data_IF_569999758208
#
_entry.id   IF_569999758208
#
_cell.length_a   1.000
_cell.length_b   1.000
_cell.length_c   1.000
_cell.angle_alpha   90.00
_cell.angle_beta   90.00
_cell.angle_gamma   90.00
#
_symmetry.space_group_name_H-M   'P 1'
#
loop_
_entity.id
_entity.type
_entity.pdbx_description
1 polymer ?
#
# COMPACT_ATOMS: atom_id res chain seq x y z
N UNK A 1 3.55 -20.80 -15.20
CA UNK A 1 3.57 -19.50 -14.70
C UNK A 1 4.38 -18.73 -13.56
N UNK A 2 4.33 -19.63 -12.80
CA UNK A 2 5.09 -19.20 -11.45
C UNK A 2 6.63 -19.82 -11.18
N UNK A 3 7.12 -20.24 -11.98
CA UNK A 3 8.54 -20.77 -11.76
C UNK A 3 9.57 -19.79 -12.14
N UNK A 4 9.29 -18.39 -12.89
CA UNK A 4 10.24 -17.52 -13.33
C UNK A 4 10.76 -16.26 -12.54
N UNK A 5 9.87 -16.36 -11.30
CA UNK A 5 10.24 -15.51 -10.15
C UNK A 5 11.32 -15.81 -9.10
N UNK A 6 11.64 -16.82 -8.90
CA UNK A 6 12.62 -16.98 -7.46
C UNK A 6 13.85 -16.76 -7.84
N UNK A 7 14.46 -16.39 -9.47
CA UNK A 7 16.10 -16.17 -9.56
C UNK A 7 15.97 -14.39 -9.06
N UNK A 8 16.90 -14.80 -7.81
CA UNK A 8 17.78 -13.61 -7.74
C UNK A 8 17.39 -12.00 -7.46
N UNK A 9 17.11 -11.74 -6.69
CA UNK A 9 16.76 -10.24 -6.33
C UNK A 9 18.49 -9.80 -6.32
N UNK A 10 18.57 -9.17 -7.44
CA UNK A 10 20.27 -8.26 -7.78
C UNK A 10 20.18 -7.55 -6.75
N UNK A 11 21.01 -7.13 -5.48
CA UNK A 11 20.82 -6.61 -4.81
C UNK A 11 21.59 -4.80 -5.31
N UNK A 12 20.96 -4.34 -5.49
CA UNK A 12 21.47 -2.83 -5.92
C UNK A 12 22.39 -2.32 -4.83
N UNK A 13 23.48 -2.11 -4.86
CA UNK A 13 24.04 -1.77 -4.13
C UNK A 13 24.40 -0.23 -3.65
N UNK A 14 23.53 -0.21 -2.36
CA UNK A 14 23.68 1.04 -2.41
C UNK A 14 24.46 2.15 -1.60
N UNK A 15 25.30 3.21 -2.28
CA UNK A 15 26.51 3.79 -2.13
C UNK A 15 26.20 5.10 -1.40
N UNK A 16 26.24 4.43 -0.14
CA UNK A 16 26.32 5.24 1.50
C UNK A 16 27.75 5.23 2.10
N UNK A 17 28.54 6.54 1.46
CA UNK A 17 29.85 6.42 2.24
C UNK A 17 29.66 6.29 3.74
N UNK A 18 30.24 5.40 4.41
CA UNK A 18 30.44 4.64 6.12
C UNK A 18 29.50 3.62 6.27
N UNK A 19 30.13 2.52 6.40
CA UNK A 19 30.43 0.96 6.50
C UNK A 19 31.13 0.10 6.02
N UNK A 20 32.37 -0.02 6.60
CA UNK A 20 33.15 -1.57 5.88
C UNK A 20 32.10 -2.21 5.42
N UNK A 21 32.51 -2.42 4.42
CA UNK A 21 31.80 -3.76 4.05
C UNK A 21 31.56 -5.08 4.46
N UNK A 22 31.96 -5.07 6.07
CA UNK A 22 32.21 -6.11 6.93
C UNK A 22 30.41 -6.77 6.91
N UNK A 23 30.01 -7.74 6.84
CA UNK A 23 28.64 -8.08 7.15
C UNK A 23 29.05 -8.34 9.31
N UNK A 24 27.96 -7.96 9.97
CA UNK A 24 27.66 -7.88 11.60
C UNK A 24 27.26 -9.42 11.45
N UNK A 25 26.58 -10.11 11.37
CA UNK A 25 26.70 -11.30 11.23
C UNK A 25 26.93 -12.23 9.78
N UNK A 26 27.21 -13.63 10.00
CA UNK A 26 27.77 -14.14 9.24
C UNK A 26 26.80 -15.65 8.78
N UNK A 27 26.65 -15.74 7.45
CA UNK A 27 25.99 -16.48 6.80
C UNK A 27 26.00 -18.28 7.41
N UNK A 28 25.24 -18.58 7.82
CA UNK A 28 25.20 -19.86 8.35
C UNK A 28 25.49 -19.99 10.21
N UNK A 29 25.81 -18.50 10.53
CA UNK A 29 26.23 -18.30 12.15
C UNK A 29 24.53 -18.53 12.95
N UNK A 30 24.61 -19.19 14.06
CA UNK A 30 22.71 -19.66 14.63
C UNK A 30 23.33 -18.15 15.41
N UNK A 31 21.88 -17.45 16.63
CA UNK A 31 21.86 -16.62 17.00
C UNK A 31 20.85 -16.73 17.91
N UNK A 32 21.23 -16.66 18.94
CA UNK A 32 19.86 -16.85 20.35
C UNK A 32 19.70 -16.19 20.75
N UNK A 33 17.98 -15.78 20.97
CA UNK A 33 17.47 -14.30 21.57
C UNK A 33 17.25 -15.24 23.18
N UNK A 34 17.83 -14.09 24.22
CA UNK A 34 17.75 -14.32 25.52
C UNK A 34 16.17 -14.17 26.02
N UNK A 35 15.11 -13.21 25.19
CA UNK A 35 14.17 -12.77 25.03
C UNK A 35 13.12 -14.15 25.35
N UNK A 36 13.18 -14.68 23.91
CA UNK A 36 12.26 -15.66 23.60
C UNK A 36 12.45 -17.26 24.02
N UNK A 37 13.89 -17.43 24.09
CA UNK A 37 14.60 -18.65 23.64
C UNK A 37 14.68 -19.15 22.34
N UNK A 38 14.32 -18.40 21.59
CA UNK A 38 14.67 -18.48 19.97
C UNK A 38 16.09 -18.78 19.21
N UNK A 39 15.87 -19.51 18.62
CA UNK A 39 17.33 -19.83 17.62
C UNK A 39 17.05 -19.42 16.43
N UNK A 40 17.97 -18.25 15.32
CA UNK A 40 18.24 -17.82 14.34
C UNK A 40 19.31 -18.48 13.43
N UNK A 41 18.80 -19.31 12.47
CA UNK A 41 20.18 -19.14 11.67
C UNK A 41 20.32 -18.25 10.21
N UNK A 42 20.72 -17.51 10.74
CA UNK A 42 21.28 -16.10 9.54
C UNK A 42 21.88 -16.72 7.92
N UNK A 43 20.84 -16.11 7.04
CA UNK A 43 21.21 -16.39 5.65
C UNK A 43 21.76 -15.53 4.87
N UNK A 44 20.78 -14.98 3.89
CA UNK A 44 21.27 -13.95 3.04
C UNK A 44 21.25 -13.11 3.63
N UNK A 45 22.57 -11.63 3.30
CA UNK A 45 22.28 -10.58 3.98
C UNK A 45 20.97 -9.59 2.24
N UNK A 46 20.12 -9.54 2.95
CA UNK A 46 18.88 -8.72 1.94
C UNK A 46 19.15 -6.98 1.87
N UNK A 47 19.78 -6.64 2.77
CA UNK A 47 19.62 -4.88 2.34
C UNK A 47 20.95 -4.39 3.62
N UNK A 48 21.31 -3.48 3.70
CA UNK A 48 22.46 -2.89 4.78
C UNK A 48 22.00 -1.08 4.52
N UNK A 49 22.27 -0.78 5.77
CA UNK A 49 21.56 1.02 5.29
C UNK A 49 22.55 1.68 6.76
N UNK A 50 22.48 3.19 7.03
CA UNK A 50 22.84 3.90 8.01
C UNK A 50 22.55 3.46 9.39
N UNK A 51 21.39 2.38 9.24
CA UNK A 51 20.99 1.87 10.48
C UNK A 51 21.18 0.16 10.84
N UNK A 52 21.55 -0.47 9.97
CA UNK A 52 21.93 -1.70 9.90
C UNK A 52 22.20 -2.52 8.97
N UNK A 53 21.82 -3.97 9.18
CA UNK A 53 21.41 -5.00 7.80
C UNK A 53 20.59 -5.76 8.29
N UNK A 54 19.71 -6.46 7.54
CA UNK A 54 18.68 -6.78 7.17
C UNK A 54 19.57 -8.32 6.39
N UNK A 55 18.92 -9.50 7.13
CA UNK A 55 19.24 -10.70 6.85
C UNK A 55 18.08 -11.97 6.86
N UNK A 56 17.98 -12.27 5.38
CA UNK A 56 17.00 -13.36 5.13
C UNK A 56 17.31 -14.50 6.32
N UNK A 57 16.54 -14.49 7.56
CA UNK A 57 16.82 -15.86 8.11
C UNK A 57 16.16 -16.92 8.77
N UNK A 58 15.94 -17.99 9.24
CA UNK A 58 15.32 -19.05 9.55
C UNK A 58 15.36 -19.72 11.39
N UNK A 59 14.17 -19.30 11.61
CA UNK A 59 13.75 -19.86 13.24
C UNK A 59 14.02 -21.63 13.39
N UNK A 60 14.75 -21.38 14.06
CA UNK A 60 15.26 -23.02 14.60
C UNK A 60 14.17 -23.47 15.60
N UNK A 61 14.23 -24.72 15.80
CA UNK A 61 12.77 -25.68 16.98
C UNK A 61 11.54 -24.92 16.56
N UNK A 62 11.05 -24.88 17.92
CA UNK A 62 9.35 -25.08 17.48
C UNK A 62 9.09 -23.89 18.05
N UNK A 63 8.26 -23.31 18.00
CA UNK A 63 7.91 -21.23 18.22
C UNK A 63 6.58 -21.23 17.76
N UNK A 64 5.38 -21.52 18.45
CA UNK A 64 4.66 -20.88 17.12
C UNK A 64 4.18 -20.01 16.85
N UNK A 65 4.77 -19.07 17.60
CA UNK A 65 4.34 -17.33 17.61
C UNK A 65 5.36 -16.94 16.16
N UNK A 66 6.37 -17.49 16.00
CA UNK A 66 7.78 -16.64 15.32
C UNK A 66 7.54 -17.63 14.14
N UNK A 67 7.21 -16.90 12.56
CA UNK A 67 7.63 -18.18 11.98
C UNK A 67 8.81 -18.53 11.22
N UNK A 68 8.86 -19.82 10.60
CA UNK A 68 10.07 -20.20 10.29
C UNK A 68 10.87 -19.80 9.53
N UNK A 69 10.43 -18.50 8.58
CA UNK A 69 11.11 -17.61 7.33
C UNK A 69 10.70 -16.52 7.98
N UNK A 70 11.88 -16.08 8.64
CA UNK A 70 11.84 -14.48 8.54
C UNK A 70 12.87 -13.53 8.76
N UNK A 71 12.92 -12.25 7.97
CA UNK A 71 14.36 -11.21 8.64
C UNK A 71 14.99 -11.30 10.16
N UNK A 72 16.02 -11.00 10.03
CA UNK A 72 16.71 -10.44 11.21
C UNK A 72 17.10 -9.30 11.00
N UNK A 73 16.89 -8.24 11.63
CA UNK A 73 17.87 -7.32 11.51
C UNK A 73 18.48 -6.64 12.42
N UNK A 74 19.82 -5.84 12.69
CA UNK A 74 20.91 -6.30 13.21
C UNK A 74 21.23 -4.59 13.03
N UNK A 75 21.67 -3.76 14.10
CA UNK A 75 22.18 -2.47 14.68
C UNK A 75 23.04 -2.40 15.56
N UNK A 76 23.85 -1.72 15.64
CA UNK A 76 24.84 -0.90 16.45
C UNK A 76 24.12 -0.17 17.19
N UNK A 77 23.79 0.51 17.13
CA UNK A 77 22.30 1.25 17.48
C UNK A 77 21.52 1.33 18.31
N UNK A 78 21.55 1.38 19.62
CA UNK A 78 20.08 1.02 20.66
C UNK A 78 19.41 1.71 20.42
N UNK A 79 19.17 2.79 20.68
CA UNK A 79 18.29 3.85 20.16
C UNK A 79 17.31 3.68 19.28
N UNK A 80 17.75 3.35 17.87
CA UNK A 80 17.00 3.16 16.64
C UNK A 80 16.25 1.74 17.34
N UNK A 81 16.63 0.78 17.72
CA UNK A 81 16.44 -0.37 17.66
C UNK A 81 15.67 -0.24 19.09
N UNK A 82 15.46 0.32 19.72
CA UNK A 82 14.22 0.31 21.04
C UNK A 82 13.27 1.03 20.53
N UNK A 83 13.61 2.28 19.55
CA UNK A 83 11.76 2.60 18.94
C UNK A 83 11.87 1.52 17.64
N UNK A 84 12.16 0.64 17.08
CA UNK A 84 11.70 -0.16 16.55
C UNK A 84 10.87 -1.24 17.33
N UNK A 85 11.11 -1.92 17.74
CA UNK A 85 11.13 -2.25 18.71
C UNK A 85 9.86 -1.93 19.56
N UNK A 86 9.77 -0.68 19.83
CA UNK A 86 8.49 -0.61 20.71
C UNK A 86 7.42 0.01 19.91
N UNK A 87 7.42 0.32 18.89
CA UNK A 87 6.54 0.53 17.47
C UNK A 87 6.07 -0.73 17.06
N UNK A 88 7.11 -1.62 17.27
CA UNK A 88 6.13 -2.62 16.90
C UNK A 88 5.18 -3.80 17.47
N UNK A 89 5.87 -3.70 18.70
CA UNK A 89 5.10 -3.54 19.98
C UNK A 89 3.39 -2.94 19.82
N UNK A 90 3.30 -1.96 20.03
CA UNK A 90 2.66 -0.82 19.24
C UNK A 90 1.23 -1.83 18.43
N UNK A 91 2.15 -2.33 17.28
CA UNK A 91 1.73 -2.65 15.85
C UNK A 91 1.04 -3.61 16.22
N UNK A 92 1.51 -4.30 17.23
CA UNK A 92 1.35 -6.03 16.70
C UNK A 92 0.32 -6.31 16.52
N UNK A 93 -0.09 -7.16 15.28
CA UNK A 93 -1.55 -8.03 14.75
C UNK A 93 -1.91 -7.02 14.43
N UNK A 94 -1.22 -5.64 13.60
CA UNK A 94 -1.89 -4.64 12.60
C UNK A 94 -1.33 -5.29 11.30
N UNK A 95 -2.55 -5.71 10.54
CA UNK A 95 -2.26 -6.05 9.53
C UNK A 95 -1.72 -5.27 8.35
N UNK A 96 -1.49 -4.30 8.62
CA UNK A 96 -0.79 -3.40 7.28
C UNK A 96 0.91 -2.92 7.95
N UNK A 97 1.19 -3.36 9.18
CA UNK A 97 2.57 -2.93 9.66
C UNK A 97 3.59 -4.66 9.71
N UNK A 98 4.91 -3.86 9.46
CA UNK A 98 5.62 -5.17 9.30
C UNK A 98 5.69 -5.97 10.72
N UNK A 99 5.45 -7.24 10.80
CA UNK A 99 5.42 -7.45 12.25
C UNK A 99 6.95 -7.59 13.02
N UNK A 100 6.87 -7.28 14.28
CA UNK A 100 8.42 -7.60 15.57
C UNK A 100 7.44 -8.81 15.81
N UNK A 101 8.51 -9.97 15.56
CA UNK A 101 8.28 -11.37 16.37
C UNK A 101 9.21 -11.70 17.48
N UNK A 102 10.46 -11.04 17.25
CA UNK A 102 11.69 -10.53 18.63
C UNK A 102 12.28 -9.69 18.74
N UNK A 103 12.84 -9.47 19.77
CA UNK A 103 13.97 -8.59 20.22
C UNK A 103 14.86 -8.63 20.74
N UNK A 104 16.11 -9.05 20.46
CA UNK A 104 17.18 -9.41 21.69
C UNK A 104 18.47 -8.32 21.20
N UNK A 105 19.39 -8.38 22.34
CA UNK A 105 20.71 -7.92 21.97
C UNK A 105 21.72 -9.35 22.65
N UNK A 106 22.64 -9.09 21.16
CA UNK A 106 23.85 -10.46 20.83
C UNK A 106 25.29 -9.49 21.74
N UNK A 107 25.64 -10.14 22.29
CA UNK A 107 26.70 -9.36 23.47
C UNK A 107 28.16 -10.83 22.96
N UNK A 108 28.78 -10.61 22.48
CA UNK A 108 30.04 -11.25 22.24
C UNK A 108 31.54 -11.09 23.05
N UNK A 109 32.24 -11.81 23.89
CA UNK A 109 33.40 -11.40 24.42
C UNK A 109 34.16 -10.15 23.12
N UNK A 110 34.15 -9.08 24.09
CA UNK A 110 35.29 -7.86 23.89
C UNK A 110 34.51 -7.26 22.74
N UNK A 111 33.28 -7.55 22.26
CA UNK A 111 33.05 -6.79 21.19
C UNK A 111 31.55 -5.90 21.44
N UNK A 112 31.23 -5.09 21.15
CA UNK A 112 30.11 -3.71 21.43
C UNK A 112 29.08 -4.91 20.83
N UNK A 113 27.76 -4.72 21.54
CA UNK A 113 26.86 -5.39 21.62
C UNK A 113 25.92 -4.97 19.94
N UNK A 114 25.32 -5.82 19.37
CA UNK A 114 24.51 -5.70 18.30
C UNK A 114 23.20 -5.92 19.22
N UNK A 115 22.36 -5.13 18.49
CA UNK A 115 20.75 -5.54 19.04
C UNK A 115 19.97 -5.52 17.50
N UNK A 116 19.54 -7.04 17.86
CA UNK A 116 18.55 -7.46 16.94
C UNK A 116 16.86 -7.77 16.81
N UNK A 117 16.30 -7.54 15.95
CA UNK A 117 14.84 -7.34 15.73
C UNK A 117 14.97 -8.87 14.70
N UNK A 118 13.51 -9.66 15.34
CA UNK A 118 13.17 -10.90 14.09
C UNK A 118 12.03 -10.71 13.26
N UNK A 119 11.70 -10.02 12.28
CA UNK A 119 10.97 -9.32 11.67
C UNK A 119 10.08 -10.02 10.54
N UNK A 120 9.17 -9.88 10.08
CA UNK A 120 8.32 -10.55 8.75
C UNK A 120 9.27 -10.08 8.12
N UNK A 121 9.09 -11.41 7.40
CA UNK A 121 9.63 -11.41 5.71
C UNK A 121 8.98 -10.95 4.48
N UNK A 122 8.89 -9.61 3.93
CA UNK A 122 8.11 -9.39 3.23
C UNK A 122 8.81 -9.99 1.87
N UNK A 123 8.17 -10.81 0.92
CA UNK A 123 8.47 -11.22 0.24
C UNK A 123 8.84 -10.97 -1.15
N UNK A 124 8.15 -9.71 -2.00
CA UNK A 124 8.92 -9.30 -2.69
C UNK A 124 9.27 -7.70 -2.52
N UNK A 125 10.17 -7.90 -0.89
CA UNK A 125 11.04 -6.97 -1.21
C UNK A 125 9.90 -5.56 -0.52
N UNK A 126 10.83 -4.37 -0.76
CA UNK A 126 10.53 -3.19 -0.81
C UNK A 126 9.89 -2.34 -1.96
N UNK A 127 8.48 -1.57 -1.73
CA UNK A 127 8.26 -0.93 -2.72
C UNK A 127 9.11 0.02 -4.02
N UNK A 128 10.36 -0.05 -3.68
CA UNK A 128 11.11 0.85 -4.27
C UNK A 128 11.89 -0.55 -5.50
N UNK A 129 12.15 -1.20 -5.12
CA UNK A 129 12.72 -3.15 -5.80
C UNK A 129 11.52 -3.10 -6.57
N UNK A 130 10.45 -3.41 -5.82
CA UNK A 130 9.20 -4.22 -6.39
C UNK A 130 8.90 -3.49 -7.92
N UNK A 131 8.72 -2.22 -7.53
CA UNK A 131 8.44 -1.21 -8.80
C UNK A 131 9.13 -1.05 -9.94
N UNK A 132 10.65 -1.00 -9.55
CA UNK A 132 11.79 -1.50 -10.76
C UNK A 132 12.06 -2.57 -10.84
N UNK A 133 11.79 -3.56 -10.55
CA UNK A 133 11.49 -4.67 -10.97
C UNK A 133 10.25 -4.82 -12.23
N UNK A 134 9.04 -4.52 -11.65
CA UNK A 134 7.87 -5.11 -12.43
C UNK A 134 7.81 -4.10 -13.92
N UNK A 135 8.07 -2.61 -13.48
CA UNK A 135 7.90 -1.09 -14.40
C UNK A 135 6.46 -1.37 -14.68
N UNK A 136 5.42 -1.32 -13.93
CA UNK A 136 4.09 -1.80 -14.07
C UNK A 136 3.53 -0.60 -13.32
N UNK A 137 2.53 0.18 -13.97
CA UNK A 137 1.27 1.41 -13.19
C UNK A 137 0.34 0.94 -12.03
N UNK A 138 0.18 0.52 -11.09
CA UNK A 138 -0.63 0.28 -10.03
C UNK A 138 -2.20 1.59 -11.02
N UNK A 139 -2.85 0.08 -10.86
CA UNK A 139 -4.73 0.22 -11.11
C UNK A 139 -5.14 1.54 -9.66
N UNK A 140 -5.77 2.47 -10.09
CA UNK A 140 -6.14 3.46 -9.32
C UNK A 140 -6.99 2.83 -8.37
N UNK A 141 -7.36 1.93 -8.36
CA UNK A 141 -8.51 1.71 -7.31
C UNK A 141 -7.29 0.71 -6.17
N UNK A 142 -6.81 -0.09 -7.04
CA UNK A 142 -5.58 -0.72 -6.38
C UNK A 142 -4.48 0.12 -5.30
N UNK A 143 -4.23 1.14 -5.77
CA UNK A 143 -3.46 2.25 -5.48
C UNK A 143 -3.90 2.52 -4.28
N UNK A 144 -5.38 3.39 -4.44
CA UNK A 144 -5.90 3.71 -3.13
C UNK A 144 -6.29 2.80 -2.02
N UNK A 145 -6.91 1.75 -1.92
CA UNK A 145 -6.87 0.42 -1.37
C UNK A 145 -5.38 0.21 -0.66
N UNK A 146 -4.35 0.15 -1.24
CA UNK A 146 -3.53 0.12 -0.44
C UNK A 146 -2.61 1.38 0.21
N UNK A 147 -2.72 2.22 -0.13
CA UNK A 147 -2.01 3.54 0.14
C UNK A 147 -3.15 4.17 2.04
N UNK A 148 -4.61 3.70 1.74
CA UNK A 148 -5.58 3.46 2.28
C UNK A 148 -5.45 2.69 3.88
N UNK A 149 -4.48 1.27 3.53
CA UNK A 149 -3.86 0.83 4.36
C UNK A 149 -2.38 0.99 5.20
N UNK A 150 -1.98 1.82 4.10
CA UNK A 150 -0.51 2.65 5.03
C UNK A 150 -1.21 3.76 6.11
N UNK A 151 -2.08 4.29 5.26
CA UNK A 151 -2.80 5.45 6.30
C UNK A 151 -3.44 5.11 7.60
N UNK A 152 -4.07 3.62 7.58
CA UNK A 152 -4.94 3.15 8.67
C UNK A 152 -3.22 2.96 9.66
N UNK A 153 -1.84 2.70 9.63
CA UNK A 153 -1.07 2.57 10.50
C UNK A 153 -0.60 4.09 11.11
N UNK A 154 -0.52 4.97 9.99
CA UNK A 154 0.02 6.24 10.06
C UNK A 154 -1.04 7.06 10.90
N UNK A 155 -2.14 6.72 10.66
CA UNK A 155 -3.38 7.28 11.58
C UNK A 155 -3.30 6.69 12.85
N UNK A 156 -2.91 5.74 13.16
CA UNK A 156 -2.85 5.27 14.68
C UNK A 156 -1.62 6.02 15.29
N UNK A 157 -0.49 6.13 14.54
CA UNK A 157 0.71 7.40 14.88
C UNK A 157 0.08 8.53 15.24
N UNK A 158 -0.47 8.82 14.22
CA UNK A 158 -0.79 11.18 14.65
C UNK A 158 -1.56 10.82 15.43
N UNK A 159 -2.86 9.80 16.24
CA UNK A 159 -3.56 10.03 17.12
C UNK A 159 -2.90 10.01 18.60
N UNK A 160 -1.67 9.53 18.47
CA UNK A 160 -0.86 8.85 19.38
C UNK A 160 0.22 10.34 19.35
N UNK A 161 0.17 11.11 18.71
CA UNK A 161 0.66 12.59 18.55
C UNK A 161 2.43 12.13 17.89
N UNK A 162 2.68 10.50 17.28
CA UNK A 162 3.50 10.61 16.41
C UNK A 162 4.11 10.13 15.48
N UNK A 163 5.09 11.06 14.74
CA UNK A 163 4.92 11.00 13.39
C UNK A 163 6.40 10.40 12.68
N UNK A 164 5.69 9.75 11.82
CA UNK A 164 6.88 8.75 10.94
C UNK A 164 7.99 9.62 10.40
N UNK A 165 7.94 10.43 9.26
CA UNK A 165 8.96 11.02 9.18
C UNK A 165 10.07 10.90 8.27
N UNK A 166 9.67 9.28 7.67
CA UNK A 166 10.41 8.49 6.27
C UNK A 166 9.67 7.26 5.58
N UNK A 167 8.52 8.01 5.19
CA UNK A 167 7.34 7.12 4.84
C UNK A 167 8.01 6.92 2.89
N UNK A 168 8.90 6.44 2.88
CA UNK A 168 9.50 6.39 1.51
C UNK A 168 9.71 4.82 1.10
N UNK A 169 9.56 4.50 -0.36
CA UNK A 169 9.06 3.45 -1.04
C UNK A 169 10.09 1.86 -0.74
N UNK A 170 10.92 2.55 0.39
CA UNK A 170 12.09 1.82 0.62
C UNK A 170 11.66 1.23 2.17
N UNK A 171 10.42 1.83 3.03
CA UNK A 171 10.18 1.51 4.04
C UNK A 171 8.93 1.21 3.73
N UNK A 172 8.25 0.96 2.70
CA UNK A 172 6.90 -0.07 2.32
C UNK A 172 7.54 -0.85 1.93
N UNK A 173 6.44 -2.18 2.45
CA UNK A 173 6.96 -3.52 2.08
C UNK A 173 6.17 -4.09 0.90
N UNK A 174 6.07 -4.57 -0.05
CA UNK A 174 4.87 -5.49 -1.11
C UNK A 174 5.21 -6.84 -0.13
N UNK A 175 4.06 -7.48 0.50
CA UNK A 175 3.47 -8.82 0.84
C UNK A 175 2.85 -9.21 0.05
N UNK A 176 2.61 -10.82 0.29
CA UNK A 176 1.35 -11.68 -0.56
C UNK A 176 0.13 -11.33 -0.85
N UNK A 177 -0.36 -11.46 -2.01
CA UNK A 177 -1.44 -10.26 -2.40
C UNK A 177 -1.39 -9.43 -3.12
N UNK A 178 -0.22 -8.55 -3.25
CA UNK A 178 0.48 -7.32 -3.31
C UNK A 178 -0.27 -6.50 -2.18
N UNK A 179 -0.41 -6.93 -1.22
CA UNK A 179 -0.42 -6.00 0.09
C UNK A 179 0.63 -5.53 0.55
N UNK A 180 0.06 -3.76 0.49
CA UNK A 180 1.63 -3.06 0.95
C UNK A 180 1.34 -2.64 2.27
N UNK A 181 2.20 -3.05 3.34
CA UNK A 181 2.90 -2.43 5.09
C UNK A 181 4.06 -1.98 4.81
N UNK A 182 3.55 -1.29 6.23
CA UNK A 182 4.46 -0.25 6.45
C UNK A 182 5.41 -0.67 7.88
N UNK A 183 6.54 -0.32 7.65
CA UNK A 183 7.85 -0.83 8.08
C UNK A 183 9.23 0.25 8.77
N UNK A 184 9.84 0.06 9.38
CA UNK A 184 11.30 0.71 10.13
C UNK A 184 10.56 2.30 10.49
N UNK A 185 10.11 1.92 11.82
CA UNK A 185 9.84 2.90 12.65
C UNK A 185 11.29 3.58 13.57
N UNK A 186 11.77 3.56 13.30
CA UNK A 186 13.40 3.88 13.91
C UNK A 186 13.71 4.93 13.87
N UNK A 187 13.19 5.87 13.45
CA UNK A 187 12.95 7.49 13.27
C UNK A 187 11.46 8.42 13.87
N UNK A 188 10.79 7.04 14.09
CA UNK A 188 9.40 7.63 14.65
C UNK A 188 9.40 8.45 15.68
N UNK A 189 9.15 9.73 16.06
CA UNK A 189 8.99 11.18 16.70
C UNK A 189 8.08 11.41 17.59
N UNK A 190 7.84 12.18 18.53
CA UNK A 190 6.50 12.77 19.62
C UNK A 190 6.97 14.06 18.59
N UNK A 191 5.43 14.96 18.52
CA UNK A 191 5.25 16.33 17.80
C UNK A 191 5.59 16.95 18.92
N UNK A 192 5.68 16.42 20.19
CA UNK A 192 5.84 17.57 20.87
C UNK A 192 7.19 17.62 21.45
N UNK A 193 8.00 16.58 20.90
CA UNK A 193 9.77 16.51 21.25
C UNK A 193 10.53 17.84 20.44
N UNK A 194 10.65 18.92 21.82
CA UNK A 194 11.50 20.34 21.95
C UNK A 194 12.77 20.20 21.75
N UNK A 195 13.30 19.08 20.82
CA UNK A 195 15.02 18.92 21.44
C UNK A 195 15.09 19.37 20.13
N UNK A 196 15.69 20.78 20.36
CA UNK A 196 16.20 22.00 19.63
C UNK A 196 16.95 21.24 18.93
N UNK A 197 17.45 21.46 17.35
CA UNK A 197 19.29 21.24 16.94
C UNK A 197 19.48 19.81 16.64
N UNK A 198 18.78 18.62 16.43
CA UNK A 198 19.18 17.52 15.67
C UNK A 198 19.02 17.64 14.45
N UNK A 199 19.91 17.84 13.50
CA UNK A 199 19.46 17.90 12.45
C UNK A 199 19.26 17.15 10.95
N UNK A 200 18.25 17.77 10.22
CA UNK A 200 17.91 17.15 9.20
C UNK A 200 18.51 15.75 8.28
N UNK A 201 19.64 15.76 8.94
CA UNK A 201 20.64 14.38 8.39
C UNK A 201 20.07 12.96 8.82
N UNK A 202 19.19 13.21 9.21
CA UNK A 202 18.18 11.63 9.37
C UNK A 202 16.67 11.61 8.24
N UNK A 203 16.80 12.38 8.46
CA UNK A 203 15.33 12.79 6.93
C UNK A 203 16.09 12.46 5.71
N UNK A 204 14.71 11.39 4.54
CA UNK A 204 15.60 11.29 3.34
C UNK A 204 14.73 12.47 2.64
N UNK A 205 16.12 12.96 1.97
CA UNK A 205 16.16 14.92 1.41
C UNK A 205 15.20 14.07 0.15
N UNK A 206 15.23 13.23 -0.70
CA UNK A 206 14.48 12.76 -1.53
C UNK A 206 12.93 12.48 -1.32
N UNK A 207 12.86 12.26 0.40
CA UNK A 207 11.64 12.32 -0.10
C UNK A 207 10.84 13.25 0.76
N UNK A 208 11.57 13.85 1.79
CA UNK A 208 11.19 15.23 2.46
C UNK A 208 10.23 16.48 1.66
N UNK A 209 9.25 17.21 1.83
CA UNK A 209 8.79 18.42 1.48
C UNK A 209 10.26 19.53 1.56
N UNK A 210 10.37 20.30 0.63
CA UNK A 210 11.58 21.03 0.15
C UNK A 210 11.30 22.05 1.12
N UNK A 211 10.21 22.70 1.59
CA UNK A 211 10.52 23.63 2.79
C UNK A 211 11.46 22.86 4.19
N UNK A 212 11.07 21.99 4.29
CA UNK A 212 11.60 21.66 5.24
C UNK A 212 12.93 21.35 5.07
N UNK A 213 13.56 20.60 4.22
CA UNK A 213 15.20 20.49 3.35
C UNK A 213 15.69 21.72 3.39
N UNK A 214 15.04 22.51 3.12
CA UNK A 214 15.73 24.13 3.31
C UNK A 214 15.20 24.81 4.46
N UNK A 215 14.96 24.25 5.50
CA UNK A 215 15.02 25.00 6.80
C UNK A 215 14.18 25.81 7.37
N UNK A 216 12.66 26.16 5.94
CA UNK A 216 11.96 27.27 6.07
C UNK A 216 11.15 27.05 7.16
N UNK A 217 10.45 25.72 7.48
CA UNK A 217 9.87 24.79 8.33
C UNK A 217 10.73 24.15 9.53
N UNK A 218 10.37 24.66 10.59
CA UNK A 218 11.04 24.22 12.06
C UNK A 218 10.98 23.31 12.54
N UNK A 219 9.57 22.86 12.43
CA UNK A 219 9.04 21.55 12.95
C UNK A 219 8.36 20.37 11.72
N UNK A 220 8.91 19.17 11.99
CA UNK A 220 7.86 18.34 11.01
C UNK A 220 6.47 18.11 11.89
N UNK A 221 4.89 17.78 11.13
CA UNK A 221 3.85 18.17 11.20
C UNK A 221 3.17 16.73 10.54
N UNK A 222 2.25 16.45 11.15
CA UNK A 222 1.38 15.27 10.17
C UNK A 222 0.97 15.77 8.70
N UNK A 223 1.01 16.45 8.39
CA UNK A 223 0.81 17.13 6.98
C UNK A 223 2.00 16.79 6.38
N UNK A 224 3.25 16.98 6.32
CA UNK A 224 4.88 16.16 6.12
C UNK A 224 4.71 14.68 5.64
N UNK A 225 4.16 13.83 6.94
CA UNK A 225 3.96 12.53 6.30
C UNK A 225 3.27 12.34 4.84
N UNK A 226 1.62 13.33 5.21
CA UNK A 226 1.12 13.36 4.27
C UNK A 226 1.59 13.71 2.98
N UNK A 227 2.73 14.59 2.67
CA UNK A 227 2.73 14.55 1.88
C UNK A 227 3.87 13.51 0.89
N UNK A 228 4.77 12.83 2.02
CA UNK A 228 5.83 11.83 1.48
C UNK A 228 4.43 10.69 1.03
N UNK A 229 3.26 10.41 1.36
CA UNK A 229 2.03 9.18 1.01
C UNK A 229 1.53 9.99 -0.26
N UNK A 230 1.55 11.10 0.00
CA UNK A 230 1.30 11.65 -1.57
C UNK A 230 2.51 11.33 -3.07
N UNK A 231 3.26 11.33 -2.66
CA UNK A 231 4.33 11.04 -3.52
C UNK A 231 4.46 9.50 -3.71
N UNK A 232 4.13 8.58 -2.89
CA UNK A 232 4.03 7.15 -2.86
C UNK A 232 2.91 6.82 -3.72
N UNK A 233 1.74 7.03 -3.50
CA UNK A 233 0.54 7.32 -4.60
C UNK A 233 0.76 7.55 -5.65
N UNK A 234 1.73 8.78 -5.67
CA UNK A 234 1.84 9.05 -7.12
C UNK A 234 2.28 8.24 -8.34
N UNK A 235 3.77 7.55 -7.34
CA UNK A 235 4.70 6.83 -7.69
C UNK A 235 3.78 5.15 -8.09
N UNK A 236 3.12 4.52 -7.44
CA UNK A 236 1.96 3.75 -7.33
C UNK A 236 1.70 3.81 -9.05
N UNK A 237 0.80 4.98 -9.14
CA UNK A 237 0.25 5.44 -10.30
C UNK A 237 0.95 5.04 -11.89
N UNK A 238 2.24 5.86 -11.09
CA UNK A 238 3.22 6.12 -12.06
C UNK A 238 3.84 5.08 -12.33
N UNK A 239 4.17 3.76 -11.69
CA UNK A 239 4.98 2.56 -11.44
C UNK A 239 6.23 2.75 -11.85
N UNK A 240 6.30 3.87 -10.86
CA UNK A 240 8.18 4.35 -11.11
C UNK A 240 8.16 4.59 -9.69
N UNK A 241 9.13 4.38 -8.76
CA UNK A 241 9.97 4.76 -7.48
C UNK A 241 11.30 6.06 -7.56
N UNK A 242 12.18 6.26 -8.63
CA UNK A 242 13.04 6.12 -8.74
C UNK A 242 13.44 7.78 -8.29
N UNK A 243 12.19 8.40 -9.21
CA UNK A 243 12.10 9.94 -9.12
C UNK A 243 10.65 10.37 -8.52
N UNK A 244 10.80 11.75 -7.45
CA UNK A 244 9.90 12.09 -6.83
C UNK A 244 8.70 12.52 -7.81
N UNK A 245 7.46 12.51 -7.80
CA UNK A 245 5.89 12.58 -8.58
C UNK A 245 6.43 14.96 -8.53
N UNK A 246 6.43 15.37 -9.76
CA UNK A 246 6.36 16.33 -9.70
C UNK A 246 5.04 17.37 -10.25
N UNK A 247 4.89 18.67 -9.56
CA UNK A 247 2.97 18.59 -9.93
C UNK A 247 2.68 18.62 -10.97
N UNK A 248 3.82 19.01 -12.06
CA UNK A 248 4.12 19.47 -13.53
C UNK A 248 3.61 17.78 -14.16
N UNK A 249 3.87 16.50 -13.74
CA UNK A 249 3.83 15.80 -14.20
C UNK A 249 2.30 15.04 -14.08
N UNK A 250 1.54 15.09 -12.40
CA UNK A 250 0.20 14.72 -12.07
C UNK A 250 -0.61 14.87 -13.13
N UNK A 251 -0.80 15.61 -14.57
CA UNK A 251 -1.97 15.90 -15.01
C UNK A 251 -1.97 14.66 -16.20
N UNK A 252 -0.31 13.70 -16.23
CA UNK A 252 0.08 13.16 -17.24
C UNK A 252 0.28 11.34 -16.73
N UNK A 253 -0.28 11.61 -15.20
CA UNK A 253 -0.85 10.19 -14.63
C UNK A 253 -1.92 9.46 -15.43
N UNK A 254 -1.99 7.99 -15.46
CA UNK A 254 -3.25 7.72 -15.94
C UNK A 254 -4.33 6.84 -14.64
N UNK A 255 -4.95 8.08 -14.41
CA UNK A 255 -6.00 8.30 -13.28
C UNK A 255 -6.76 9.03 -13.17
N UNK A 256 -8.15 8.86 -12.32
CA UNK A 256 -9.12 10.11 -12.03
C UNK A 256 -8.50 11.59 -12.06
N UNK A 257 -9.12 12.34 -12.82
CA UNK A 257 -9.04 13.82 -12.23
C UNK A 257 -9.20 13.96 -10.80
N UNK A 258 -10.07 13.37 -9.75
CA UNK A 258 -10.42 13.29 -8.11
C UNK A 258 -8.94 12.69 -8.15
N UNK A 259 -8.35 11.68 -7.58
CA UNK A 259 -6.90 11.02 -7.53
C UNK A 259 -5.79 12.37 -7.97
N UNK A 260 -5.73 12.65 -8.82
CA UNK A 260 -4.89 13.81 -9.79
C UNK A 260 -4.97 14.91 -8.64
N UNK A 261 -6.04 15.60 -8.36
CA UNK A 261 -6.31 16.53 -7.28
C UNK A 261 -5.68 16.04 -5.90
N UNK A 262 -5.77 15.08 -5.31
CA UNK A 262 -6.20 14.14 -4.45
C UNK A 262 -4.07 14.26 -4.15
N UNK A 263 -3.55 13.53 -5.25
CA UNK A 263 -2.12 13.76 -5.41
C UNK A 263 -1.27 15.07 -4.99
N UNK A 264 -2.03 15.79 -6.07
CA UNK A 264 -1.69 17.50 -6.38
C UNK A 264 -1.85 17.96 -5.04
N UNK A 265 -2.78 18.24 -4.02
CA UNK A 265 -2.72 18.87 -3.11
C UNK A 265 -1.70 17.93 -1.66
N UNK A 266 -1.89 16.92 -2.02
CA UNK A 266 -1.28 16.55 -0.90
C UNK A 266 0.86 16.98 -1.10
N UNK A 267 0.92 16.95 -1.98
CA UNK A 267 2.90 17.59 -2.49
C UNK A 267 2.62 19.05 -3.00
N UNK A 268 1.68 19.60 -2.76
CA UNK A 268 1.60 21.07 -3.40
C UNK A 268 2.22 21.83 -2.06
N UNK A 269 1.73 22.73 -1.98
CA UNK A 269 1.46 23.99 -0.74
C UNK A 269 1.03 23.44 0.50
N UNK A 270 2.16 23.61 1.68
CA UNK A 270 2.45 23.13 2.82
C UNK A 270 0.90 23.66 3.26
N UNK A 271 0.09 24.68 3.69
CA UNK A 271 -1.21 25.16 3.95
C UNK A 271 -1.97 24.37 3.54
N UNK A 272 -2.57 23.50 2.49
CA UNK A 272 -3.00 23.41 1.42
C UNK A 272 -3.55 21.53 1.88
N UNK A 273 -2.31 21.18 2.23
CA UNK A 273 -2.19 19.57 2.13
C UNK A 273 -3.38 18.87 3.04
N UNK A 274 -3.70 18.10 2.97
CA UNK A 274 -4.53 16.97 4.28
C UNK A 274 -3.39 17.46 5.47
N UNK A 275 -4.27 17.48 6.61
CA UNK A 275 -3.43 17.87 7.76
C UNK A 275 -2.99 16.96 8.55
N UNK A 276 -4.16 15.68 8.33
CA UNK A 276 -3.70 14.10 9.15
C UNK A 276 -3.98 12.93 8.32
N UNK A 277 -3.65 11.37 8.52
CA UNK A 277 -3.47 10.95 7.37
C UNK A 277 -4.92 10.54 7.88
N UNK A 278 -5.89 10.66 8.33
CA UNK A 278 -7.52 10.29 8.74
C UNK A 278 -7.86 11.28 7.50
N UNK A 279 -7.91 12.62 7.19
CA UNK A 279 -8.69 13.43 6.41
C UNK A 279 -7.94 12.90 5.04
N UNK A 280 -6.97 12.26 4.76
CA UNK A 280 -6.73 11.76 3.48
C UNK A 280 -7.26 10.47 3.14
N UNK A 281 -7.48 9.62 4.25
CA UNK A 281 -8.12 8.86 4.07
C UNK A 281 -9.84 8.69 3.30
N UNK A 282 -10.23 10.03 4.12
CA UNK A 282 -11.45 10.25 3.69
C UNK A 282 -11.83 10.39 2.53
N UNK A 283 -10.84 11.75 2.09
CA UNK A 283 -10.28 11.78 0.66
C UNK A 283 -10.67 10.92 -0.32
N UNK A 284 -9.73 9.84 -0.23
CA UNK A 284 -9.73 8.78 -1.05
C UNK A 284 -10.78 7.78 -0.85
N UNK A 285 -11.74 7.66 0.24
CA UNK A 285 -12.88 6.58 -0.11
C UNK A 285 -13.83 7.15 -0.45
N UNK A 286 -13.75 8.64 -0.78
CA UNK A 286 -15.04 9.34 -1.44
C UNK A 286 -14.89 9.08 -3.05
N UNK A 287 -15.76 8.20 -3.30
CA UNK A 287 -16.08 7.78 -4.61
C UNK A 287 -15.38 8.98 -5.67
N UNK A 288 -14.54 8.70 -6.55
CA UNK A 288 -14.75 9.60 -7.78
C UNK A 288 -15.95 10.06 -8.34
N UNK A 289 -16.16 11.14 -8.41
CA UNK A 289 -17.67 12.21 -8.69
C UNK A 289 -18.01 11.29 -10.55
N UNK A 290 -16.64 10.64 -11.28
CA UNK A 290 -16.83 9.60 -12.19
C UNK A 290 -16.90 8.24 -11.87
N UNK A 291 -17.13 7.98 -10.84
CA UNK A 291 -17.27 6.51 -10.09
C UNK A 291 -18.44 6.95 -9.30
N UNK A 292 -19.09 7.93 -8.81
CA UNK A 292 -20.48 8.12 -9.12
C UNK A 292 -20.98 8.05 -10.44
N UNK A 293 -21.26 6.98 -10.99
CA UNK A 293 -22.15 6.93 -12.04
C UNK A 293 -22.71 8.25 -12.74
N UNK A 294 -22.24 8.89 -13.46
CA UNK A 294 -22.46 10.01 -14.18
C UNK A 294 -24.18 9.55 -13.81
N UNK A 295 -24.60 10.27 -13.28
CA UNK A 295 -26.42 10.24 -12.89
C UNK A 295 -26.89 9.68 -14.06
N UNK A 296 -26.84 8.40 -14.09
CA UNK A 296 -27.87 7.83 -15.28
C UNK A 296 -29.24 8.45 -15.76
N UNK A 297 -29.33 9.90 -16.16
CA UNK A 297 -30.30 10.53 -15.43
C UNK A 297 -31.47 10.17 -16.70
N UNK A 298 -31.33 9.46 -17.81
CA UNK A 298 -32.04 8.26 -18.57
C UNK A 298 -31.52 7.23 -19.08
N UNK A 299 -32.19 6.15 -19.43
CA UNK A 299 -32.15 5.15 -20.19
C UNK A 299 -32.04 5.48 -21.78
N UNK A 300 -32.20 6.25 -22.25
CA UNK A 300 -32.69 6.25 -23.56
C UNK A 300 -31.16 6.28 -24.36
N UNK A 301 -31.02 5.37 -25.69
CA UNK A 301 -29.78 5.10 -26.17
C UNK A 301 -28.65 4.21 -25.21
N UNK A 302 -29.26 4.03 -24.20
CA UNK A 302 -28.40 3.00 -23.31
C UNK A 302 -28.13 1.45 -23.95
N UNK A 303 -27.14 1.47 -24.02
CA UNK A 303 -26.72 -0.31 -24.43
C UNK A 303 -26.82 -1.04 -22.95
N UNK A 304 -27.61 -1.75 -22.75
CA UNK A 304 -27.83 -2.42 -21.28
C UNK A 304 -27.82 -4.18 -21.49
N UNK A 305 -27.29 -4.16 -20.53
CA UNK A 305 -27.00 -6.18 -19.80
C UNK A 305 -27.78 -6.58 -18.97
N UNK A 306 -28.75 -7.44 -18.54
CA UNK A 306 -28.86 -7.77 -17.32
C UNK A 306 -28.12 -9.07 -16.55
N UNK A 307 -28.12 -8.98 -15.57
CA UNK A 307 -27.00 -10.10 -14.52
C UNK A 307 -27.49 -10.57 -13.30
N UNK A 308 -27.84 -11.58 -12.62
CA UNK A 308 -27.98 -12.05 -11.71
C UNK A 308 -29.61 -12.31 -11.47
N UNK A 309 -29.86 -12.30 -10.22
CA UNK A 309 -31.87 -12.23 -10.24
C UNK A 309 -32.14 -10.96 -9.62
N UNK A 310 -33.21 -10.86 -10.56
CA UNK A 310 -33.73 -8.74 -10.32
C UNK A 310 -35.06 -8.83 -9.81
N UNK A 311 -35.59 -8.22 -8.94
CA UNK A 311 -36.80 -8.06 -8.20
C UNK A 311 -37.94 -8.71 -9.00
N UNK A 312 -38.17 -8.15 -10.39
CA UNK A 312 -38.92 -8.71 -11.46
C UNK A 312 -38.16 -9.44 -12.29
N UNK A 313 -38.84 -10.08 -13.20
CA UNK A 313 -38.68 -10.96 -14.07
C UNK A 313 -38.10 -10.68 -15.76
N UNK A 314 -36.85 -11.10 -16.03
CA UNK A 314 -36.15 -10.36 -16.29
C UNK A 314 -36.81 -10.00 -18.19
N UNK A 315 -37.66 -10.79 -17.92
CA UNK A 315 -38.34 -10.21 -19.41
C UNK A 315 -39.08 -9.06 -19.19
N UNK A 316 -40.22 -8.81 -17.72
CA UNK A 316 -40.68 -7.18 -17.58
C UNK A 316 -39.52 -6.28 -17.13
N UNK A 317 -38.73 -6.46 -17.00
CA UNK A 317 -37.08 -5.48 -16.84
C UNK A 317 -36.56 -5.13 -18.08
N UNK A 318 -36.72 -6.32 -19.11
CA UNK A 318 -36.41 -5.78 -20.37
C UNK A 318 -37.15 -5.02 -21.28
N UNK A 319 -38.81 -5.26 -21.30
CA UNK A 319 -39.59 -4.30 -21.46
C UNK A 319 -39.79 -2.70 -20.90
N UNK A 320 -39.32 -2.96 -19.93
CA UNK A 320 -39.69 -1.96 -18.80
C UNK A 320 -38.11 -0.66 -19.47
N UNK A 321 -36.96 -1.46 -19.89
CA UNK A 321 -35.58 -0.57 -20.07
C UNK A 321 -36.10 -0.03 -21.59
N UNK A 322 -36.60 -1.11 -22.41
CA UNK A 322 -36.91 -1.03 -24.08
C UNK A 322 -37.81 0.78 -24.38
N UNK A 323 -39.07 0.29 -23.01
CA UNK A 323 -40.15 1.23 -23.13
C UNK A 323 -39.62 3.14 -22.54
N UNK A 324 -38.09 2.62 -21.65
CA UNK A 324 -37.50 3.79 -21.59
C UNK A 324 -36.52 4.34 -22.38
N UNK A 325 -36.33 3.54 -23.79
CA UNK A 325 -35.58 3.99 -24.48
C UNK A 325 -34.25 3.15 -24.43
N UNK A 326 -33.82 2.22 -23.95
CA UNK A 326 -32.95 1.46 -24.26
C UNK A 326 -32.51 0.06 -25.00
N UNK A 327 -31.31 -0.07 -25.82
CA UNK A 327 -31.34 -1.06 -26.29
C UNK A 327 -30.70 -2.45 -25.41
N UNK A 328 -31.03 -3.16 -25.21
CA UNK A 328 -31.39 -4.84 -24.70
C UNK A 328 -30.69 -5.85 -25.28
N UNK A 329 -29.20 -6.13 -24.40
CA UNK A 329 -28.56 -7.12 -25.19
C UNK A 329 -28.92 -8.27 -23.93
N UNK A 330 -28.66 -9.87 -24.73
CA UNK A 330 -28.85 -10.94 -24.29
C UNK A 330 -27.59 -11.10 -23.09
N UNK A 331 -26.38 -10.58 -23.14
CA UNK A 331 -25.58 -10.41 -22.10
C UNK A 331 -24.78 -9.49 -22.72
N UNK A 332 -23.46 -9.22 -21.95
CA UNK A 332 -22.14 -8.38 -21.80
C UNK A 332 -21.92 -8.60 -23.11
N UNK A 333 -21.14 -7.54 -23.72
CA UNK A 333 -20.78 -7.27 -24.96
C UNK A 333 -19.71 -6.41 -25.46
N UNK A 334 -18.81 -5.84 -25.96
CA UNK A 334 -18.04 -4.56 -26.13
C UNK A 334 -19.42 -3.56 -26.33
N UNK A 335 -20.32 -3.34 -26.81
CA UNK A 335 -21.29 -2.52 -27.35
C UNK A 335 -22.65 -2.27 -25.93
N UNK A 336 -21.78 -3.05 -24.63
CA UNK A 336 -22.69 -2.68 -23.50
C UNK A 336 -22.29 -1.64 -22.69
N UNK A 337 -22.90 -0.74 -22.62
CA UNK A 337 -22.41 0.64 -22.03
C UNK A 337 -22.98 0.91 -20.43
N UNK A 338 -24.19 -0.13 -20.11
CA UNK A 338 -24.69 -0.33 -18.75
C UNK A 338 -25.19 -1.96 -18.56
N UNK A 339 -24.70 -2.37 -16.96
CA UNK A 339 -24.98 -3.53 -16.49
C UNK A 339 -25.74 -3.33 -15.30
N UNK A 340 -26.95 -3.69 -15.63
CA UNK A 340 -28.30 -3.90 -14.25
C UNK A 340 -27.48 -5.41 -13.66
N UNK A 341 -27.17 -5.01 -12.21
CA UNK A 341 -27.08 -5.98 -11.21
C UNK A 341 -27.88 -6.13 -10.71
N UNK A 342 -28.24 -7.69 -10.16
CA UNK A 342 -29.57 -7.96 -9.43
C UNK A 342 -28.69 -8.69 -8.62
N UNK A 343 -29.15 -9.64 -7.46
CA UNK A 343 -28.90 -10.28 -6.08
C UNK A 343 -27.98 -11.53 -7.06
N UNK A 344 -26.74 -12.19 -6.31
CA UNK A 344 -26.18 -13.23 -6.83
C UNK A 344 -27.16 -14.63 -7.18
N UNK A 345 -27.05 -15.41 -8.44
CA UNK A 345 -27.74 -16.75 -8.08
C UNK A 345 -26.74 -17.61 -7.24
N UNK A 346 -27.39 -18.12 -6.07
CA UNK A 346 -26.44 -19.56 -5.23
C UNK A 346 -25.98 -20.60 -6.35
N UNK A 347 -27.17 -21.05 -7.46
CA UNK A 347 -26.87 -22.07 -8.00
C UNK A 347 -26.05 -21.92 -8.65
N UNK A 348 -25.51 -20.79 -9.39
CA UNK A 348 -24.71 -20.26 -10.43
C UNK A 348 -23.08 -20.07 -9.66
N UNK A 349 -23.20 -19.83 -8.40
CA UNK A 349 -21.73 -19.52 -7.50
C UNK A 349 -21.20 -20.54 -6.80
N UNK A 350 -21.75 -21.79 -7.52
CA UNK A 350 -21.04 -23.43 -6.76
C UNK A 350 -19.60 -23.66 -7.45
N UNK A 351 -18.81 -22.95 -6.67
CA UNK A 351 -17.00 -23.34 -7.26
C UNK A 351 -16.81 -22.58 -8.36
N UNK A 352 -17.25 -21.33 -8.15
CA UNK A 352 -16.15 -20.09 -9.22
C UNK A 352 -16.64 -18.76 -8.33
N UNK A 353 -15.49 -17.88 -8.38
CA UNK A 353 -15.63 -16.68 -7.47
C UNK A 353 -16.62 -15.58 -8.61
N UNK A 354 -17.36 -15.76 -9.51
CA UNK A 354 -18.29 -14.98 -9.93
C UNK A 354 -18.74 -15.72 -11.59
N UNK A 355 -20.35 -15.99 -11.96
CA UNK A 355 -20.72 -16.06 -12.63
C UNK A 355 -20.36 -15.81 -14.25
N UNK A 356 -20.34 -16.63 -15.54
CA UNK A 356 -19.87 -16.04 -16.57
C UNK A 356 -19.82 -14.50 -17.03
N UNK A 357 -20.87 -14.02 -16.76
CA UNK A 357 -21.25 -12.64 -17.26
C UNK A 357 -20.73 -11.58 -16.25
N UNK A 358 -20.44 -11.80 -15.23
CA UNK A 358 -19.75 -10.83 -14.14
C UNK A 358 -18.44 -11.12 -14.61
N UNK A 359 -17.56 -12.55 -15.40
CA UNK A 359 -16.67 -12.83 -15.69
C UNK A 359 -15.77 -11.67 -16.88
N UNK A 360 -16.67 -12.10 -17.51
CA UNK A 360 -17.07 -11.29 -19.24
C UNK A 360 -17.29 -9.46 -19.03
N UNK A 361 -17.58 -9.43 -18.50
CA UNK A 361 -17.74 -7.39 -17.50
C UNK A 361 -16.64 -6.89 -17.34
N UNK A 362 -15.76 -8.02 -16.53
CA UNK A 362 -14.40 -7.97 -16.20
C UNK A 362 -13.37 -7.64 -16.85
N UNK A 363 -13.58 -8.73 -17.77
CA UNK A 363 -12.68 -8.76 -18.70
C UNK A 363 -12.65 -7.61 -20.25
N UNK A 364 -14.08 -7.50 -20.15
CA UNK A 364 -14.31 -5.87 -21.10
C UNK A 364 -13.47 -4.78 -20.39
N UNK A 365 -13.93 -4.58 -18.68
CA UNK A 365 -13.35 -3.40 -18.62
C UNK A 365 -11.79 -3.46 -18.57
N UNK A 366 -11.34 -4.92 -18.16
CA UNK A 366 -9.86 -4.60 -18.26
C UNK A 366 -9.39 -4.20 -19.41
N UNK A 367 -10.25 -4.13 -20.82
CA UNK A 367 -9.74 -3.92 -22.17
C UNK A 367 -10.34 -2.41 -22.41
N UNK A 368 -10.47 -1.81 -21.37
CA UNK A 368 -10.69 -0.24 -21.33
C UNK A 368 -12.36 0.02 -21.50
N UNK A 369 -13.66 -0.69 -21.81
CA UNK A 369 -14.66 -0.60 -22.06
C UNK A 369 -15.25 0.44 -21.16
N UNK A 370 -15.83 1.27 -21.28
CA UNK A 370 -16.76 1.74 -19.78
C UNK A 370 -17.55 1.23 -19.77
N UNK A 371 -18.41 0.50 -18.64
CA UNK A 371 -19.41 -0.32 -18.24
C UNK A 371 -20.17 0.53 -16.85
N UNK A 372 -20.85 1.46 -16.95
CA UNK A 372 -21.71 1.64 -16.03
C UNK A 372 -22.58 0.04 -14.87
N UNK A 373 -22.54 0.17 -13.95
CA UNK A 373 -23.53 -1.31 -13.66
C UNK A 373 -24.10 0.07 -12.33
N UNK A 374 -25.26 -0.63 -12.68
CA UNK A 374 -26.61 -0.36 -11.97
C UNK A 374 -27.09 -1.56 -10.97
N UNK A 375 -27.53 -1.10 -9.58
CA UNK A 375 -28.28 -1.74 -9.27
C UNK A 375 -29.91 -1.84 -9.56
N UNK A 376 -30.54 -2.87 -8.87
CA UNK A 376 -32.35 -3.03 -9.52
C UNK A 376 -32.55 -2.13 -8.79
N UNK A 377 -32.80 -1.41 -7.54
CA UNK A 377 -33.67 -0.23 -7.31
C UNK A 377 -33.15 1.28 -8.53
N UNK A 378 -31.62 1.12 -8.76
CA UNK A 378 -31.38 2.75 -9.39
C UNK A 378 -32.47 2.07 -10.78
N UNK A 379 -32.03 0.97 -11.27
CA UNK A 379 -32.28 0.75 -12.81
C UNK A 379 -34.32 1.13 -12.71
N UNK A 380 -35.05 0.20 -11.96
CA UNK A 380 -35.82 0.79 -12.06
C UNK A 380 -36.67 2.11 -11.50
N UNK A 381 -35.64 2.61 -10.77
CA UNK A 381 -35.79 4.31 -11.11
C UNK A 381 -35.61 5.07 -11.67
N UNK A 382 -34.74 4.73 -13.13
CA UNK A 382 -34.93 5.17 -14.45
C UNK A 382 -35.74 4.12 -15.57
N UNK A 383 -36.13 3.30 -15.11
CA UNK A 383 -37.15 2.87 -16.20
C UNK A 383 -38.84 3.35 -15.45
N UNK A 384 -38.81 4.49 -14.53
CA UNK A 384 -40.31 4.95 -14.83
C UNK A 384 -41.02 3.91 -13.52
N UNK A 385 -40.14 3.08 -12.64
CA UNK A 385 -41.64 2.27 -11.93
C UNK A 385 -41.61 3.07 -10.68
N UNK A 386 -42.17 4.47 -10.44
CA UNK A 386 -42.78 4.58 -8.77
C UNK A 386 -43.00 3.25 -8.23
#
# INVERSE_FOLDING_TARGET
VDQRLSRATTLTRRTGRNASGIPMLVRGEIVHSAETGASYRIGDLLGFGGYGQVFLSKRLGREPKIPESLCVKVSPFMDGWLREAYFGQLLDGHPRAIQVFDRFALVRSGERPLYCLALEYARYGDLSAFLKQTEKPWAERTARREIAGILEVLGKLHRGEMLHRDLTPMNVFVCDGRKLKLGDFGIVRSMTDRRRGQPTRTLNPHMAPSEVVAGVVPKWQARDDVYQVGQLLGMLVKGNAGQRVRPAEIRKLDCSDQLKEIVHRCIGERRKRYESAGELIEALNKAPASLRAGVLRSLRGVHLAFTGILSEPRLVAARAAKRAGAIVHGGPSVKTTVVVRGRPNPLQAAGKDAGVKLMEIKRLREKGHRITILNDAQFWSLAGKR
#
